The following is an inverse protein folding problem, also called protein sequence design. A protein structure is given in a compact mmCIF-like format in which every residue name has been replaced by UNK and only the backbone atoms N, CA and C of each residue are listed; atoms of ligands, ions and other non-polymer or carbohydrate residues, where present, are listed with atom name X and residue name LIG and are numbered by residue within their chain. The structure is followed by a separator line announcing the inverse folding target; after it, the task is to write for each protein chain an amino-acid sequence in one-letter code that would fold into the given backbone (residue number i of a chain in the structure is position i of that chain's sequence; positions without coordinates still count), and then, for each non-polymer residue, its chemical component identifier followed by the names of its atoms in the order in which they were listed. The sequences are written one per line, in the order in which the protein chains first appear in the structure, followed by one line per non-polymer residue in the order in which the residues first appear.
data_IF_916976110643
#
_entry.id   IF_916976110643
#
_cell.length_a   1.000
_cell.length_b   1.000
_cell.length_c   1.000
_cell.angle_alpha   90.00
_cell.angle_beta   90.00
_cell.angle_gamma   90.00
#
_symmetry.space_group_name_H-M   'P 1'
#
loop_
_entity.id
_entity.type
_entity.pdbx_description
1 polymer ?
#
# COMPACT_ATOMS: atom_id res chain seq x y z
N UNK A 1 -8.85 -49.98 26.94
CA UNK A 1 -8.96 -48.14 26.38
C UNK A 1 -7.55 -48.35 25.63
N UNK A 2 -7.57 -48.99 24.47
CA UNK A 2 -6.85 -48.82 23.51
C UNK A 2 -6.37 -47.68 23.46
N UNK A 3 -5.45 -46.80 23.59
CA UNK A 3 -4.07 -45.88 23.14
C UNK A 3 -3.87 -46.26 21.63
N UNK A 4 -4.28 -45.74 20.75
CA UNK A 4 -3.81 -45.69 19.25
C UNK A 4 -2.76 -44.76 19.23
N UNK A 5 -1.89 -44.89 19.20
CA UNK A 5 -0.78 -44.26 18.85
C UNK A 5 -1.14 -43.37 17.64
N UNK A 6 -1.04 -41.91 17.82
CA UNK A 6 -0.71 -41.15 16.27
C UNK A 6 0.42 -41.35 15.39
N UNK A 7 0.16 -42.10 14.76
CA UNK A 7 1.81 -41.99 13.21
C UNK A 7 1.84 -40.61 13.04
N UNK A 8 3.19 -40.56 13.74
CA UNK A 8 4.37 -39.29 13.29
C UNK A 8 4.12 -38.92 11.83
N UNK A 9 3.68 -37.69 11.50
CA UNK A 9 3.52 -37.43 10.15
C UNK A 9 4.68 -36.72 9.97
N UNK A 10 5.53 -37.24 8.82
CA UNK A 10 6.93 -37.43 8.54
C UNK A 10 6.58 -35.67 8.12
N UNK A 11 7.74 -34.72 8.29
CA UNK A 11 7.42 -33.20 8.04
C UNK A 11 7.47 -33.27 6.05
N UNK A 12 6.57 -32.44 5.80
CA UNK A 12 6.79 -32.36 4.38
C UNK A 12 8.11 -31.84 3.50
N UNK A 13 8.71 -31.75 2.66
CA UNK A 13 9.92 -32.14 2.07
C UNK A 13 10.28 -30.56 1.92
N UNK A 14 11.32 -30.42 2.14
CA UNK A 14 12.04 -29.09 2.30
C UNK A 14 12.31 -28.55 0.93
N UNK A 15 11.59 -27.48 0.33
CA UNK A 15 12.19 -26.61 -1.14
C UNK A 15 13.18 -25.67 -0.96
N UNK A 16 14.72 -25.65 -1.73
CA UNK A 16 15.55 -24.89 -1.31
C UNK A 16 14.29 -23.03 -1.44
N UNK A 17 15.26 -22.13 -0.16
CA UNK A 17 14.69 -20.67 0.08
C UNK A 17 14.73 -19.45 -1.19
N UNK A 18 15.63 -20.25 -2.17
CA UNK A 18 15.70 -19.37 -3.40
C UNK A 18 15.28 -19.67 -4.46
N UNK A 19 13.94 -20.75 -4.32
CA UNK A 19 13.51 -21.11 -5.31
C UNK A 19 14.28 -22.61 -6.55
N UNK A 20 15.42 -22.21 -6.45
CA UNK A 20 16.13 -23.37 -6.57
C UNK A 20 16.38 -24.38 -6.04
N UNK A 21 15.66 -25.50 -7.14
CA UNK A 21 16.13 -27.16 -6.33
C UNK A 21 17.34 -27.90 -6.42
N UNK A 22 17.86 -26.94 -7.14
CA UNK A 22 19.50 -27.65 -7.52
C UNK A 22 20.41 -26.86 -7.02
N UNK A 23 20.10 -25.77 -6.22
CA UNK A 23 20.83 -25.20 -5.05
C UNK A 23 21.47 -26.25 -3.72
N UNK A 24 22.37 -26.64 -3.57
CA UNK A 24 23.00 -27.64 -3.07
C UNK A 24 23.02 -27.12 -1.37
N UNK A 25 23.17 -26.07 -1.32
CA UNK A 25 23.32 -25.08 0.16
C UNK A 25 21.85 -24.23 0.73
N UNK A 26 20.96 -24.54 -0.18
CA UNK A 26 19.88 -24.39 0.56
C UNK A 26 19.21 -25.94 0.67
N UNK A 27 19.43 -26.86 1.08
CA UNK A 27 18.77 -28.11 1.19
C UNK A 27 18.89 -27.94 2.75
N UNK A 28 17.83 -28.45 3.12
CA UNK A 28 17.04 -28.47 4.17
C UNK A 28 18.17 -29.49 5.48
N UNK A 29 17.67 -29.78 6.59
CA UNK A 29 18.08 -31.30 7.07
C UNK A 29 17.52 -32.86 6.50
N UNK A 30 16.20 -32.35 5.95
CA UNK A 30 15.27 -33.77 5.44
C UNK A 30 15.03 -33.25 3.79
N UNK A 31 15.69 -33.73 3.24
CA UNK A 31 15.67 -33.94 1.61
C UNK A 31 14.86 -35.08 1.24
N UNK A 32 13.42 -34.96 1.16
CA UNK A 32 12.47 -36.25 0.02
C UNK A 32 13.00 -35.94 -1.29
N UNK A 33 12.96 -37.34 -2.03
CA UNK A 33 13.22 -37.00 -3.57
C UNK A 33 12.25 -36.59 -4.04
N UNK A 34 12.38 -35.89 -5.25
CA UNK A 34 11.06 -35.70 -6.19
C UNK A 34 10.06 -36.22 -6.68
N UNK A 35 10.59 -37.94 -6.23
CA UNK A 35 9.48 -38.84 -6.51
C UNK A 35 8.14 -38.94 -5.64
N UNK A 36 9.50 -38.79 -3.96
CA UNK A 36 8.35 -38.31 -2.94
C UNK A 36 7.27 -37.52 -2.57
N UNK A 37 7.85 -36.80 -3.26
CA UNK A 37 7.39 -35.25 -3.43
C UNK A 37 6.25 -35.75 -4.35
N UNK A 38 6.42 -35.87 -5.22
CA UNK A 38 5.10 -36.24 -6.77
C UNK A 38 4.07 -37.32 -6.21
N UNK A 39 4.49 -37.75 -5.51
CA UNK A 39 3.60 -38.90 -4.79
C UNK A 39 2.94 -38.85 -3.43
N UNK A 40 3.11 -37.56 -3.09
CA UNK A 40 2.67 -36.95 -1.82
C UNK A 40 1.24 -36.00 -2.33
N UNK A 41 1.57 -35.06 -3.71
CA UNK A 41 0.17 -34.22 -4.40
C UNK A 41 -0.66 -34.48 -3.72
N UNK A 42 -1.56 -35.46 -3.90
CA UNK A 42 -2.63 -35.68 -3.78
C UNK A 42 -2.67 -35.86 -2.23
N UNK A 43 -1.80 -35.71 -1.13
CA UNK A 43 -2.27 -35.98 0.31
C UNK A 43 -3.47 -34.92 0.84
N UNK A 44 -3.99 -34.66 1.29
CA UNK A 44 -4.75 -34.23 2.08
C UNK A 44 -4.21 -33.59 3.67
N UNK A 45 -3.78 -32.32 3.46
CA UNK A 45 -2.85 -31.65 4.13
C UNK A 45 -3.80 -30.90 5.08
N UNK A 46 -4.89 -29.96 4.70
CA UNK A 46 -5.77 -29.59 5.45
C UNK A 46 -7.38 -29.43 4.39
N UNK A 47 -8.35 -29.68 6.17
CA UNK A 47 -9.78 -29.43 5.49
C UNK A 47 -10.55 -28.35 6.16
N UNK A 48 -11.24 -27.93 5.44
CA UNK A 48 -12.39 -26.99 6.20
C UNK A 48 -13.86 -27.43 5.58
N UNK A 49 -14.79 -27.75 6.58
CA UNK A 49 -15.81 -28.49 6.28
C UNK A 49 -15.96 -30.05 4.95
N UNK A 50 -16.48 -29.60 4.02
CA UNK A 50 -16.19 -30.33 2.89
C UNK A 50 -14.67 -30.14 2.12
N UNK A 51 -14.15 -28.86 1.73
CA UNK A 51 -13.16 -28.96 1.17
C UNK A 51 -11.70 -29.46 1.72
N UNK A 52 -11.24 -29.15 1.03
CA UNK A 52 -9.55 -30.23 1.20
C UNK A 52 -8.37 -29.24 0.12
N UNK A 53 -7.59 -29.12 1.06
CA UNK A 53 -6.15 -28.94 0.55
C UNK A 53 -5.51 -29.95 0.22
N UNK A 54 -4.55 -29.72 -0.53
CA UNK A 54 -3.86 -30.99 -1.21
C UNK A 54 -2.50 -30.58 -0.62
N UNK A 55 -1.31 -31.27 -0.93
CA UNK A 55 -0.08 -30.57 -0.61
C UNK A 55 0.84 -30.18 -1.67
N UNK A 56 0.17 -30.36 -2.61
CA UNK A 56 0.60 -29.78 -4.53
C UNK A 56 0.03 -28.70 -4.12
N UNK A 57 -1.46 -28.31 -3.95
CA UNK A 57 -2.59 -27.13 -3.70
C UNK A 57 -1.44 -26.39 -2.44
N UNK A 58 -1.39 -26.71 -1.36
CA UNK A 58 -0.65 -25.90 -0.46
C UNK A 58 0.86 -25.72 -0.83
N UNK A 59 1.59 -26.09 -2.06
CA UNK A 59 2.52 -25.21 -2.22
C UNK A 59 2.44 -24.01 -3.09
N UNK A 60 1.18 -23.88 -3.82
CA UNK A 60 1.25 -22.74 -4.06
C UNK A 60 1.42 -21.32 -3.18
N UNK A 61 0.42 -21.87 -2.54
CA UNK A 61 0.39 -21.06 -0.86
C UNK A 61 1.37 -20.42 -0.33
N UNK A 62 2.30 -21.81 0.05
CA UNK A 62 3.57 -21.99 0.85
C UNK A 62 4.67 -20.52 -0.08
N UNK A 63 4.46 -20.86 -1.28
CA UNK A 63 5.51 -20.16 -2.17
C UNK A 63 5.27 -18.74 -2.43
N UNK A 64 3.99 -18.71 -2.38
CA UNK A 64 3.09 -17.29 -2.85
C UNK A 64 3.71 -16.07 -1.06
N UNK A 65 3.15 -17.26 -0.25
CA UNK A 65 3.93 -16.54 1.21
C UNK A 65 5.28 -15.62 1.20
N UNK A 66 6.45 -16.94 0.88
CA UNK A 66 7.96 -16.64 0.82
C UNK A 66 7.93 -15.20 0.08
N UNK A 67 7.51 -15.82 -1.15
CA UNK A 67 7.48 -14.34 -2.52
C UNK A 67 7.42 -12.92 -1.95
N UNK A 68 6.40 -12.94 -1.51
CA UNK A 68 5.63 -11.92 -0.64
C UNK A 68 6.27 -11.40 0.14
N UNK A 69 6.64 -12.33 1.39
CA UNK A 69 7.83 -11.46 2.25
C UNK A 69 8.54 -11.30 2.10
N UNK A 70 9.58 -11.75 0.99
CA UNK A 70 10.98 -11.72 0.12
C UNK A 70 11.05 -10.13 -0.31
N UNK A 71 9.76 -9.87 -1.02
CA UNK A 71 9.43 -8.82 -2.33
C UNK A 71 9.24 -7.85 -1.17
N UNK A 72 8.31 -7.66 -0.08
CA UNK A 72 8.02 -6.61 0.97
C UNK A 72 10.14 -6.30 1.81
N UNK A 73 10.43 -7.50 2.38
CA UNK A 73 11.68 -7.01 3.10
C UNK A 73 12.43 -6.94 2.47
N UNK A 74 13.01 -7.54 1.02
CA UNK A 74 14.08 -7.63 0.14
C UNK A 74 15.42 -7.16 1.38
N UNK A 75 16.55 -6.78 0.71
CA UNK A 75 17.45 -6.33 1.82
C UNK A 75 17.65 -6.66 3.09
N UNK A 76 16.22 -5.99 3.48
CA UNK A 76 16.10 -6.30 5.15
C UNK A 76 15.84 -7.37 5.76
N UNK A 77 15.22 -8.34 4.70
CA UNK A 77 15.11 -9.60 5.39
C UNK A 77 16.17 -9.91 6.23
N UNK A 78 17.17 -10.16 6.20
CA UNK A 78 18.43 -10.55 7.25
C UNK A 78 18.31 -10.11 8.43
N UNK A 79 17.82 -8.37 8.51
CA UNK A 79 17.32 -7.67 9.86
C UNK A 79 16.55 -8.27 10.61
N UNK A 80 15.60 -8.99 10.10
CA UNK A 80 14.62 -9.68 10.81
C UNK A 80 14.43 -11.47 10.85
N UNK A 81 16.54 -11.68 11.05
CA UNK A 81 16.82 -12.99 11.20
C UNK A 81 16.45 -13.57 9.86
N UNK A 82 16.17 -13.60 8.87
CA UNK A 82 15.95 -14.56 7.54
C UNK A 82 17.24 -14.69 6.42
N UNK A 83 17.56 -15.22 6.62
CA UNK A 83 18.90 -15.66 5.57
C UNK A 83 18.29 -16.51 4.46
N UNK A 84 18.01 -15.77 2.58
CA UNK A 84 17.13 -16.16 2.07
C UNK A 84 18.04 -17.36 1.39
N UNK A 85 19.02 -17.46 1.42
CA UNK A 85 20.60 -18.79 1.20
C UNK A 85 20.70 -20.19 1.97
N UNK A 86 20.13 -19.98 3.09
CA UNK A 86 19.74 -21.05 3.65
C UNK A 86 18.94 -21.59 3.81
N UNK A 87 18.12 -23.18 4.05
CA UNK A 87 16.87 -23.42 3.77
C UNK A 87 16.37 -23.14 5.65
N UNK A 88 15.26 -22.67 5.15
CA UNK A 88 13.96 -21.94 6.20
C UNK A 88 13.87 -23.19 7.38
N UNK A 89 13.94 -24.32 7.09
CA UNK A 89 13.44 -25.43 8.27
C UNK A 89 14.69 -25.52 9.55
N UNK A 90 15.91 -25.17 8.76
CA UNK A 90 17.17 -24.48 10.06
C UNK A 90 17.26 -23.34 11.08
N UNK A 91 16.20 -22.66 10.53
CA UNK A 91 16.33 -20.89 10.42
C UNK A 91 15.21 -20.81 12.05
N UNK A 92 15.91 -20.30 13.01
CA UNK A 92 14.94 -19.48 13.82
C UNK A 92 13.64 -18.43 13.60
N UNK A 93 12.16 -18.00 13.51
CA UNK A 93 11.53 -17.37 12.93
C UNK A 93 12.08 -16.26 14.23
N UNK A 94 12.40 -15.15 13.53
CA UNK A 94 12.71 -13.97 15.18
C UNK A 94 11.44 -13.13 15.40
N UNK A 95 10.69 -13.26 14.38
CA UNK A 95 9.01 -12.48 14.17
C UNK A 95 8.27 -12.93 14.80
N UNK A 96 7.95 -14.33 15.17
CA UNK A 96 6.83 -14.99 15.01
C UNK A 96 7.05 -15.16 16.92
N UNK A 97 5.45 -15.11 17.73
CA UNK A 97 5.16 -14.69 19.48
C UNK A 97 5.66 -16.44 19.97
N UNK A 98 6.03 -17.50 19.06
CA UNK A 98 6.40 -18.84 19.59
C UNK A 98 7.86 -19.05 18.88
N UNK A 99 8.29 -19.93 19.13
CA UNK A 99 9.20 -20.48 19.19
C UNK A 99 8.98 -21.73 17.36
N UNK A 100 9.89 -20.72 16.43
CA UNK A 100 9.53 -21.67 15.55
C UNK A 100 10.37 -21.71 14.06
N UNK A 101 10.70 -22.30 13.46
CA UNK A 101 11.31 -21.77 12.25
C UNK A 101 11.16 -21.19 11.43
N UNK A 102 11.29 -20.57 10.06
CA UNK A 102 11.02 -20.10 8.96
C UNK A 102 9.90 -20.97 8.30
N UNK A 103 10.49 -22.02 7.86
CA UNK A 103 9.29 -22.90 6.96
C UNK A 103 8.10 -23.12 8.13
N UNK A 104 8.45 -23.19 9.30
CA UNK A 104 6.87 -23.56 9.90
C UNK A 104 6.10 -21.97 10.05
N UNK A 105 6.73 -21.08 10.09
CA UNK A 105 5.95 -19.84 9.59
C UNK A 105 5.14 -19.58 8.51
N UNK A 106 6.12 -19.92 7.69
CA UNK A 106 5.28 -20.13 5.99
C UNK A 106 4.28 -21.10 6.14
N UNK A 107 4.27 -21.77 6.38
CA UNK A 107 3.43 -23.09 6.45
C UNK A 107 2.59 -22.41 7.01
N UNK A 108 1.99 -21.58 8.55
CA UNK A 108 0.95 -21.53 8.98
C UNK A 108 0.29 -20.00 8.18
N UNK A 109 1.29 -19.64 7.69
CA UNK A 109 1.07 -18.31 6.91
C UNK A 109 -0.31 -18.48 6.13
N UNK A 110 0.63 -19.96 4.55
CA UNK A 110 -0.36 -20.37 3.91
C UNK A 110 -1.51 -20.90 4.00
N UNK A 111 -1.80 -21.73 5.36
CA UNK A 111 -2.92 -22.85 5.70
C UNK A 111 -3.78 -21.04 6.43
N UNK A 112 -3.42 -20.13 6.54
CA UNK A 112 -4.27 -19.40 6.86
C UNK A 112 -4.31 -18.73 5.80
N UNK A 113 -3.90 -18.03 4.67
CA UNK A 113 -4.26 -17.92 3.55
C UNK A 113 -5.03 -18.80 2.77
N UNK A 114 -4.92 -19.93 2.59
CA UNK A 114 -5.70 -21.06 2.14
C UNK A 114 -7.43 -20.77 2.73
N UNK A 115 -7.24 -20.93 4.28
CA UNK A 115 -8.66 -20.88 4.67
C UNK A 115 -9.19 -19.39 4.28
N UNK A 116 -8.87 -18.37 4.40
CA UNK A 116 -9.34 -17.14 4.30
C UNK A 116 -10.04 -16.88 3.16
N UNK A 117 -9.14 -16.85 1.72
CA UNK A 117 -9.51 -17.34 0.67
C UNK A 117 -11.23 -18.38 0.33
N UNK A 118 -10.76 -19.90 0.81
CA UNK A 118 -11.86 -20.64 1.01
C UNK A 118 -13.35 -20.29 1.71
N UNK A 119 -13.10 -19.58 2.67
CA UNK A 119 -14.35 -18.86 3.41
C UNK A 119 -14.60 -18.04 2.61
N UNK A 120 -13.80 -16.60 2.17
CA UNK A 120 -14.70 -15.57 1.06
C UNK A 120 -15.08 -16.27 -0.43
N UNK A 121 -14.51 -17.38 -0.66
CA UNK A 121 -14.64 -17.91 -1.95
C UNK A 121 -16.17 -18.52 -1.75
N UNK A 122 -16.18 -19.15 -0.86
CA UNK A 122 -17.35 -19.86 0.00
C UNK A 122 -18.78 -18.89 0.10
N UNK A 123 -18.52 -17.76 0.60
CA UNK A 123 -19.53 -16.68 0.77
C UNK A 123 -20.00 -16.17 -0.28
N UNK A 124 -18.96 -15.52 -1.58
CA UNK A 124 -19.33 -15.28 -2.69
C UNK A 124 -20.16 -16.06 -3.78
N UNK A 125 -19.87 -17.57 -3.81
CA UNK A 125 -20.33 -18.12 -4.73
C UNK A 125 -22.20 -18.23 -3.40
N UNK A 126 -22.28 -18.48 -1.88
CA UNK A 126 -23.50 -18.60 -1.74
C UNK A 126 -24.10 -17.29 -1.96
N UNK A 127 -23.37 -16.09 -2.08
CA UNK A 127 -24.09 -14.43 -2.53
C UNK A 127 -24.28 -14.87 -3.78
N UNK A 128 -24.38 -15.45 -4.58
CA UNK A 128 -24.29 -16.02 -6.50
C UNK A 128 -23.15 -14.08 -7.05
N UNK A 129 -21.84 -14.50 -6.44
CA UNK A 129 -21.29 -13.01 -6.70
C UNK A 129 -20.64 -13.75 -7.51
N UNK A 130 -20.56 -12.79 -8.99
CA UNK A 130 -19.55 -13.07 -10.17
C UNK A 130 -18.62 -11.83 -10.65
N UNK A 131 -16.89 -12.85 -11.05
CA UNK A 131 -16.63 -11.94 -11.33
C UNK A 131 -16.22 -11.05 -12.17
N UNK A 132 -15.92 -9.85 -13.10
CA UNK A 132 -16.16 -9.38 -14.04
C UNK A 132 -15.21 -9.60 -14.97
N UNK A 133 -15.91 -9.45 -15.87
CA UNK A 133 -15.47 -10.00 -17.67
C UNK A 133 -13.95 -10.27 -17.86
N UNK A 134 -13.05 -9.09 -17.02
CA UNK A 134 -11.74 -8.65 -17.74
C UNK A 134 -11.17 -9.65 -16.34
N UNK A 135 -11.38 -9.98 -15.41
CA UNK A 135 -10.86 -10.70 -14.25
C UNK A 135 -11.41 -12.10 -14.69
N UNK A 136 -12.26 -12.57 -15.18
CA UNK A 136 -13.14 -13.81 -15.93
C UNK A 136 -11.85 -14.11 -16.82
N UNK A 137 -11.71 -13.44 -17.91
CA UNK A 137 -10.89 -13.64 -19.18
C UNK A 137 -8.85 -13.88 -18.38
N UNK A 138 -9.06 -12.95 -17.25
CA UNK A 138 -7.48 -13.31 -16.79
C UNK A 138 -7.02 -14.56 -16.23
N UNK A 139 -8.45 -15.27 -16.00
CA UNK A 139 -8.36 -16.73 -15.38
C UNK A 139 -8.44 -17.73 -16.52
N UNK A 140 -8.77 -17.26 -17.54
CA UNK A 140 -9.41 -18.30 -18.34
C UNK A 140 -8.37 -18.45 -19.16
N UNK A 141 -7.16 -17.11 -19.42
CA UNK A 141 -6.09 -17.26 -20.15
C UNK A 141 -4.52 -17.62 -19.23
N UNK A 142 -5.01 -17.85 -17.90
CA UNK A 142 -3.67 -17.71 -17.45
C UNK A 142 -2.81 -18.37 -17.18
N UNK A 143 -2.70 -20.09 -17.80
CA UNK A 143 -2.23 -21.30 -18.29
C UNK A 143 -1.72 -20.63 -19.41
N UNK A 144 -2.36 -19.87 -20.58
CA UNK A 144 -1.31 -19.69 -22.06
C UNK A 144 -1.04 -18.55 -21.87
N UNK A 145 -1.18 -17.33 -21.16
CA UNK A 145 -0.44 -16.90 -20.50
C UNK A 145 1.48 -17.36 -20.03
N UNK A 146 1.17 -18.31 -19.10
CA UNK A 146 2.42 -18.71 -18.36
C UNK A 146 3.24 -19.77 -19.38
N UNK A 147 2.54 -20.03 -20.46
CA UNK A 147 3.45 -20.72 -21.66
C UNK A 147 3.86 -19.85 -22.13
N UNK A 148 3.39 -18.71 -22.75
CA UNK A 148 3.85 -17.78 -23.55
C UNK A 148 5.07 -16.88 -22.49
N UNK A 149 5.22 -16.89 -21.13
CA UNK A 149 6.09 -16.36 -20.48
C UNK A 149 7.42 -17.38 -20.33
N UNK A 150 7.31 -18.30 -20.12
CA UNK A 150 8.38 -19.47 -19.99
C UNK A 150 9.54 -19.34 -20.44
N UNK A 151 9.12 -19.07 -22.55
CA UNK A 151 10.93 -19.01 -22.92
C UNK A 151 11.38 -17.30 -22.69
N UNK A 152 10.38 -16.89 -22.13
CA UNK A 152 11.38 -15.41 -21.77
C UNK A 152 12.11 -15.54 -20.98
N UNK A 153 11.88 -16.68 -19.86
CA UNK A 153 12.25 -16.71 -18.54
C UNK A 153 13.31 -18.01 -18.60
N UNK A 154 13.76 -18.55 -20.22
CA UNK A 154 14.50 -19.73 -20.02
C UNK A 154 14.00 -20.86 -19.91
N UNK A 155 13.01 -21.24 -20.11
CA UNK A 155 12.41 -22.84 -19.51
C UNK A 155 11.51 -23.27 -21.00
N UNK A 156 11.39 -24.33 -21.41
CA UNK A 156 10.52 -24.84 -22.43
C UNK A 156 8.93 -24.55 -22.27
N UNK A 157 8.58 -24.88 -21.33
CA UNK A 157 7.22 -24.71 -21.22
C UNK A 157 6.59 -24.15 -19.48
N UNK A 158 5.39 -24.10 -19.44
CA UNK A 158 4.73 -23.68 -18.26
C UNK A 158 5.00 -24.59 -17.24
N UNK A 159 4.67 -25.95 -17.57
CA UNK A 159 5.07 -26.95 -16.50
C UNK A 159 6.52 -26.86 -15.76
N UNK A 160 7.63 -26.19 -16.57
CA UNK A 160 9.33 -26.40 -16.13
C UNK A 160 9.19 -24.75 -15.23
N UNK A 161 8.45 -23.37 -16.08
CA UNK A 161 8.65 -22.41 -15.38
C UNK A 161 7.78 -22.66 -13.94
N UNK A 162 6.74 -23.17 -13.81
CA UNK A 162 5.92 -23.57 -12.45
C UNK A 162 6.70 -24.13 -11.83
N UNK A 163 7.31 -25.49 -12.25
CA UNK A 163 8.51 -26.14 -11.07
C UNK A 163 9.70 -25.24 -10.46
N UNK A 164 9.86 -24.22 -11.34
CA UNK A 164 11.65 -23.63 -10.55
C UNK A 164 10.74 -22.49 -9.51
N UNK A 165 8.88 -22.24 -10.21
CA UNK A 165 8.86 -20.97 -8.89
C UNK A 165 8.26 -22.21 -8.12
N UNK A 166 7.46 -22.71 -7.95
CA UNK A 166 6.63 -23.45 -6.66
C UNK A 166 7.31 -24.91 -6.15
N UNK A 167 8.55 -25.49 -6.98
CA UNK A 167 8.75 -26.98 -6.85
C UNK A 167 8.02 -28.41 -7.70
N UNK A 168 8.90 -29.07 -7.70
CA UNK A 168 8.48 -30.18 -8.25
C UNK A 168 6.71 -30.97 -7.92
N UNK A 169 6.40 -30.75 -6.97
CA UNK A 169 5.28 -31.05 -6.19
C UNK A 169 3.73 -30.59 -6.83
N UNK A 170 3.95 -29.20 -7.66
CA UNK A 170 2.78 -28.72 -7.95
C UNK A 170 2.42 -29.01 -9.61
N UNK A 171 1.29 -28.72 -10.03
CA UNK A 171 1.04 -28.83 -11.36
C UNK A 171 -0.19 -27.66 -11.90
N UNK A 172 -0.12 -27.64 -12.86
CA UNK A 172 -0.85 -26.10 -13.85
C UNK A 172 -2.83 -26.45 -13.20
N UNK A 173 -3.29 -27.57 -12.99
CA UNK A 173 -4.17 -27.72 -12.14
C UNK A 173 -4.38 -26.99 -10.75
N UNK A 174 -3.11 -27.15 -10.01
CA UNK A 174 -3.19 -26.23 -8.79
C UNK A 174 -2.98 -25.17 -8.95
N UNK A 175 -2.06 -24.66 -9.87
CA UNK A 175 -1.99 -23.15 -9.98
C UNK A 175 -3.54 -22.51 -10.70
N UNK A 176 -4.01 -23.29 -11.98
CA UNK A 176 -5.05 -23.09 -11.82
C UNK A 176 -6.76 -22.22 -10.99
N UNK A 177 -6.57 -23.65 -9.52
CA UNK A 177 -7.16 -23.74 -8.91
C UNK A 177 -6.97 -22.57 -7.92
N UNK A 178 -6.11 -22.37 -7.72
CA UNK A 178 -4.98 -21.32 -6.57
C UNK A 178 -5.38 -19.89 -7.22
N UNK A 179 -5.12 -19.67 -8.75
CA UNK A 179 -5.84 -18.65 -9.33
C UNK A 179 -7.35 -18.08 -9.18
N UNK A 180 -8.09 -19.13 -9.41
CA UNK A 180 -9.72 -18.88 -8.94
C UNK A 180 -9.99 -18.90 -7.76
N UNK A 181 -9.35 -19.37 -6.96
CA UNK A 181 -9.58 -19.01 -5.15
C UNK A 181 -9.27 -18.07 -4.58
N UNK A 182 -7.86 -17.31 -5.21
CA UNK A 182 -7.19 -16.27 -5.15
C UNK A 182 -7.98 -14.78 -5.27
N UNK A 183 -8.25 -15.05 -6.38
CA UNK A 183 -8.99 -13.65 -7.23
C UNK A 183 -10.95 -14.29 -7.04
N UNK A 184 -11.13 -15.05 -6.75
CA UNK A 184 -12.79 -14.90 -6.30
C UNK A 184 -12.75 -14.28 -5.07
N UNK A 185 -11.83 -14.45 -3.98
CA UNK A 185 -11.70 -14.10 -2.25
C UNK A 185 -11.49 -13.02 -2.57
N UNK A 186 -10.13 -12.18 -3.54
CA UNK A 186 -9.71 -10.98 -3.19
C UNK A 186 -10.44 -10.14 -4.03
N UNK A 187 -11.65 -10.22 -4.65
CA UNK A 187 -12.47 -9.46 -5.74
C UNK A 187 -13.74 -9.22 -4.86
N UNK A 188 -14.18 -10.48 -4.35
CA UNK A 188 -14.84 -10.29 -3.58
C UNK A 188 -15.22 -9.78 -1.96
N UNK A 189 -13.91 -9.80 -1.80
CA UNK A 189 -13.76 -8.67 -0.45
C UNK A 189 -13.98 -7.64 -0.14
N UNK A 190 -13.14 -7.15 -1.50
CA UNK A 190 -12.58 -5.65 -1.84
C UNK A 190 -14.23 -4.98 -2.44
N UNK A 191 -15.20 -6.04 -2.85
CA UNK A 191 -16.52 -5.79 -3.39
C UNK A 191 -17.30 -5.47 -2.24
N UNK A 192 -17.19 -6.58 -1.06
CA UNK A 192 -17.33 -5.97 0.37
C UNK A 192 -16.90 -5.11 1.10
N UNK A 193 -15.67 -4.69 1.08
CA UNK A 193 -15.76 -3.92 1.49
C UNK A 193 -15.63 -2.36 0.80
N UNK A 194 -16.08 -1.90 -0.15
CA UNK A 194 -16.52 -1.01 -1.12
C UNK A 194 -17.94 -1.23 -0.69
N UNK A 195 -18.70 -1.93 -0.87
CA UNK A 195 -20.18 -2.02 -0.23
C UNK A 195 -20.29 -1.61 1.06
N UNK A 196 -19.34 -1.76 2.00
CA UNK A 196 -19.89 -1.25 3.26
C UNK A 196 -19.40 -0.07 3.78
N UNK A 197 -18.64 0.55 2.76
CA UNK A 197 -18.07 2.32 3.08
C UNK A 197 -19.27 3.12 3.60
N UNK A 198 -18.69 3.37 4.77
CA UNK A 198 -20.13 4.40 5.11
C UNK A 198 -20.39 5.79 4.03
N UNK A 199 -21.53 6.10 4.25
CA UNK A 199 -22.17 7.05 2.97
C UNK A 199 -21.38 8.28 4.02
N UNK A 200 -21.31 9.50 3.33
CA UNK A 200 -20.91 10.77 3.47
C UNK A 200 -22.11 11.10 4.94
N UNK A 201 -23.43 10.80 4.66
CA UNK A 201 -24.49 10.94 5.77
C UNK A 201 -24.63 10.36 7.19
N UNK A 202 -23.83 9.11 6.95
CA UNK A 202 -23.78 8.22 8.09
C UNK A 202 -22.15 8.57 8.58
N UNK A 203 -21.43 9.26 7.95
CA UNK A 203 -20.15 9.39 8.69
C UNK A 203 -20.25 11.32 9.42
N UNK A 204 -21.57 11.63 8.96
CA UNK A 204 -21.82 12.94 9.51
C UNK A 204 -23.06 12.94 10.72
N UNK A 205 -23.87 11.67 10.72
CA UNK A 205 -24.55 11.66 12.00
C UNK A 205 -24.13 10.53 12.94
N UNK A 206 -22.73 9.92 12.44
CA UNK A 206 -21.61 9.31 13.62
C UNK A 206 -21.00 10.59 13.90
N UNK A 207 -20.24 11.62 13.72
CA UNK A 207 -19.74 12.72 14.16
C UNK A 207 -20.69 13.40 15.27
N UNK A 208 -21.42 13.33 14.33
CA UNK A 208 -22.96 14.34 15.54
C UNK A 208 -23.34 14.02 16.92
N UNK A 209 -23.45 12.47 16.51
CA UNK A 209 -23.93 11.28 17.87
C UNK A 209 -22.72 11.16 18.43
N UNK A 210 -21.30 11.68 18.41
CA UNK A 210 -20.32 11.29 19.26
C UNK A 210 -19.40 13.01 19.28
N UNK A 211 -19.85 13.76 18.79
CA UNK A 211 -19.34 15.19 19.36
C UNK A 211 -18.34 15.17 20.37
N UNK A 212 -19.01 15.18 21.02
CA UNK A 212 -18.57 15.26 23.19
C UNK A 212 -16.75 14.71 22.95
N UNK A 213 -17.10 12.86 22.37
CA UNK A 213 -15.54 12.52 22.41
C UNK A 213 -14.83 13.66 21.70
N UNK A 214 -15.23 13.38 20.21
CA UNK A 214 -14.40 14.31 19.30
C UNK A 214 -13.78 15.14 20.24
N UNK A 215 -14.89 16.47 20.55
CA UNK A 215 -14.27 17.96 21.05
C UNK A 215 -13.04 17.75 22.46
N UNK A 216 -13.64 16.60 23.06
CA UNK A 216 -12.54 16.24 23.89
C UNK A 216 -10.80 15.76 23.64
N UNK A 217 -10.75 15.71 22.29
CA UNK A 217 -9.45 15.09 21.51
C UNK A 217 -9.22 16.59 20.64
N UNK A 218 -9.90 17.55 20.74
CA UNK A 218 -9.59 18.35 20.08
C UNK A 218 -10.05 19.06 18.76
N UNK A 219 -11.13 17.76 18.41
CA UNK A 219 -11.41 17.39 16.80
C UNK A 219 -12.82 18.09 16.61
N UNK A 220 -13.41 19.18 15.75
CA UNK A 220 -14.67 19.18 15.26
C UNK A 220 -15.09 19.80 14.13
N UNK A 221 -15.94 20.25 13.60
CA UNK A 221 -15.84 20.33 12.18
C UNK A 221 -15.35 21.25 11.62
N UNK A 222 -14.89 22.39 12.67
CA UNK A 222 -14.53 23.80 12.00
C UNK A 222 -12.69 23.27 11.72
N UNK A 223 -12.33 22.41 12.12
CA UNK A 223 -11.10 21.26 12.02
C UNK A 223 -10.65 21.06 10.31
N UNK A 224 -10.26 21.70 9.62
CA UNK A 224 -10.05 21.44 8.45
C UNK A 224 -8.08 21.34 8.06
N UNK A 225 -7.91 20.94 7.08
CA UNK A 225 -6.49 20.83 6.33
C UNK A 225 -6.75 21.47 5.10
N UNK A 226 -5.41 22.57 4.40
CA UNK A 226 -5.95 23.13 3.73
C UNK A 226 -4.84 23.04 2.13
N UNK A 227 -4.62 23.15 1.07
CA UNK A 227 -4.07 23.04 -0.28
C UNK A 227 -3.92 24.10 -0.72
N UNK A 228 -2.75 24.34 -0.98
CA UNK A 228 -2.55 25.65 -1.25
C UNK A 228 -1.56 26.17 -2.47
N UNK A 229 -1.59 26.58 -3.41
CA UNK A 229 -0.01 27.07 -4.43
C UNK A 229 0.48 28.57 -3.54
N UNK A 230 1.86 28.43 -3.48
CA UNK A 230 2.38 29.88 -3.18
C UNK A 230 3.57 29.93 -4.70
N UNK A 231 3.78 31.26 -4.54
CA UNK A 231 5.04 31.93 -4.92
C UNK A 231 6.05 32.60 -4.29
N UNK A 232 7.28 32.23 -3.81
CA UNK A 232 7.74 32.65 -2.79
C UNK A 232 9.05 33.74 -3.50
N UNK A 233 8.77 35.34 -3.27
CA UNK A 233 9.65 36.19 -3.59
C UNK A 233 10.63 36.98 -2.42
N UNK A 234 11.70 36.46 -2.44
CA UNK A 234 12.27 36.68 -1.58
C UNK A 234 12.85 38.39 -1.67
N UNK A 235 13.67 39.04 -0.39
CA UNK A 235 14.27 40.18 -0.42
C UNK A 235 15.90 40.01 -1.36
N UNK A 236 16.06 40.94 -2.74
CA UNK A 236 17.65 40.85 -3.49
C UNK A 236 18.59 40.67 -2.66
N UNK A 237 19.64 38.99 -2.86
CA UNK A 237 20.36 39.00 -2.46
C UNK A 237 19.78 37.94 -0.81
N UNK A 238 18.79 37.68 -0.44
CA UNK A 238 18.32 36.43 0.36
C UNK A 238 18.11 35.68 -0.30
N UNK A 239 18.53 34.71 1.03
CA UNK A 239 18.17 32.78 0.27
C UNK A 239 17.26 32.51 1.63
N UNK A 240 17.27 30.83 1.81
CA UNK A 240 16.97 30.50 2.79
C UNK A 240 17.54 30.28 3.89
N UNK A 241 18.92 30.36 4.02
CA UNK A 241 19.60 30.21 5.02
C UNK A 241 19.78 31.85 5.77
N UNK A 242 19.56 32.97 4.70
CA UNK A 242 20.49 33.71 5.44
C UNK A 242 19.61 34.99 5.63
N UNK A 243 18.11 34.46 5.02
CA UNK A 243 16.46 35.46 5.15
C UNK A 243 16.39 35.85 6.83
N UNK A 244 16.45 34.88 7.59
CA UNK A 244 16.26 34.85 9.36
C UNK A 244 16.98 35.50 9.94
N UNK A 245 18.48 35.73 9.02
CA UNK A 245 19.65 35.80 10.36
C UNK A 245 20.41 37.17 9.57
N UNK A 246 20.35 37.82 8.16
CA UNK A 246 20.52 39.22 7.57
C UNK A 246 19.68 39.96 7.70
N UNK A 247 20.16 41.37 7.73
CA UNK A 247 19.51 42.78 7.78
C UNK A 247 19.26 42.73 6.48
N UNK A 248 17.98 43.02 5.51
CA UNK A 248 17.56 43.24 4.38
C UNK A 248 17.21 44.46 4.38
N UNK A 249 17.61 45.54 3.56
CA UNK A 249 17.05 47.49 3.66
C UNK A 249 15.28 47.19 2.67
N UNK A 250 15.15 48.72 3.20
CA UNK A 250 13.92 48.45 2.60
C UNK A 250 13.68 48.56 0.83
N UNK A 251 14.65 48.76 0.22
CA UNK A 251 15.06 48.77 -1.06
C UNK A 251 14.70 47.53 -1.25
N UNK A 252 15.40 46.58 -1.39
CA UNK A 252 14.97 45.05 -1.03
C UNK A 252 13.67 44.37 -0.83
N UNK A 253 13.33 44.80 0.59
CA UNK A 253 11.92 44.58 1.17
C UNK A 253 10.66 45.21 -0.47
N UNK A 254 10.98 46.55 -0.67
CA UNK A 254 10.14 47.23 -1.83
C UNK A 254 10.23 46.04 -3.33
N UNK A 255 11.55 46.32 -3.96
CA UNK A 255 11.95 45.19 -4.73
C UNK A 255 10.82 43.79 -4.97
N UNK A 256 11.43 43.26 -3.92
CA UNK A 256 10.37 42.19 -3.96
C UNK A 256 8.79 42.21 -4.46
N UNK A 257 8.09 43.23 -3.03
CA UNK A 257 6.97 43.55 -3.21
C UNK A 257 6.49 43.89 -4.72
N UNK A 258 7.54 44.45 -5.46
CA UNK A 258 7.08 45.21 -6.42
C UNK A 258 7.19 44.05 -8.22
N UNK A 259 8.19 42.77 -7.74
CA UNK A 259 8.23 41.55 -8.25
C UNK A 259 7.14 40.81 -8.01
N UNK A 260 6.34 40.44 -7.09
CA UNK A 260 5.33 39.43 -6.48
C UNK A 260 3.76 40.49 -7.21
N UNK A 261 3.85 41.56 -7.55
CA UNK A 261 2.75 42.20 -7.49
C UNK A 261 3.03 42.06 -9.09
N UNK A 262 4.14 42.48 -9.64
CA UNK A 262 4.56 42.11 -11.30
C UNK A 262 3.83 40.49 -11.80
N UNK A 263 4.47 39.40 -10.88
CA UNK A 263 4.16 37.70 -11.42
C UNK A 263 2.45 37.85 -11.22
N UNK A 264 1.89 38.63 -9.85
CA UNK A 264 0.63 38.24 -10.00
C UNK A 264 -0.19 38.99 -11.41
N UNK A 265 -0.03 40.28 -11.75
CA UNK A 265 -0.39 40.82 -12.94
C UNK A 265 0.02 40.46 -13.79
N UNK A 266 0.80 39.37 -14.00
CA UNK A 266 1.29 38.53 -15.29
C UNK A 266 0.03 37.54 -15.16
N UNK A 267 -0.20 36.67 -14.17
CA UNK A 267 -0.90 35.74 -14.15
C UNK A 267 -2.26 36.46 -14.42
N UNK A 268 -3.05 37.51 -14.12
CA UNK A 268 -4.11 37.46 -14.30
C UNK A 268 -4.46 38.10 -15.76
N UNK A 269 -3.31 38.21 -15.96
CA UNK A 269 -3.39 38.73 -17.90
C UNK A 269 -4.10 37.03 -18.70
N UNK A 270 -3.49 36.27 -18.05
CA UNK A 270 -3.79 34.69 -18.88
C UNK A 270 -5.21 34.35 -18.17
N UNK A 271 -5.39 32.85 -18.49
CA UNK A 271 -7.02 32.05 -18.02
C UNK A 271 -7.22 32.23 -16.54
N UNK A 272 -5.91 32.56 -15.60
CA UNK A 272 -6.19 32.58 -14.48
C UNK A 272 -6.22 30.95 -13.62
N UNK A 273 -5.92 30.15 -14.44
CA UNK A 273 -6.10 28.51 -13.85
C UNK A 273 -5.14 28.36 -12.83
N UNK A 274 -5.11 27.76 -11.98
CA UNK A 274 -4.65 26.98 -11.27
C UNK A 274 -3.32 25.95 -11.88
N UNK A 275 -3.29 25.74 -13.31
CA UNK A 275 -2.52 25.15 -13.79
C UNK A 275 -1.13 26.35 -14.70
N UNK A 276 -1.54 27.37 -14.69
CA UNK A 276 -0.74 28.37 -15.09
C UNK A 276 -0.11 29.05 -13.82
N UNK A 277 -0.75 29.00 -12.92
CA UNK A 277 -0.34 29.46 -11.79
C UNK A 277 0.85 28.59 -11.30
N UNK A 278 0.90 27.07 -11.23
CA UNK A 278 2.15 26.06 -10.69
C UNK A 278 2.76 26.16 -12.13
N UNK A 279 3.01 26.53 -13.27
CA UNK A 279 3.90 27.11 -14.06
C UNK A 279 4.73 28.24 -13.96
N UNK A 280 3.73 29.59 -13.40
CA UNK A 280 4.64 30.29 -13.09
C UNK A 280 5.47 30.44 -11.93
N UNK A 281 4.51 29.23 -10.89
CA UNK A 281 5.75 28.94 -9.72
C UNK A 281 6.96 28.52 -9.85
N UNK A 282 6.57 27.14 -10.33
CA UNK A 282 8.11 26.29 -11.57
C UNK A 282 9.38 27.60 -11.62
N UNK A 283 8.93 28.48 -12.07
CA UNK A 283 9.68 29.56 -13.24
C UNK A 283 10.14 30.43 -11.99
N UNK A 284 9.23 30.82 -11.17
CA UNK A 284 9.82 31.79 -10.68
C UNK A 284 9.56 32.14 -8.88
N UNK A 285 9.42 30.76 -8.57
CA UNK A 285 9.33 30.71 -7.19
C UNK A 285 10.72 30.22 -6.20
N UNK A 286 10.72 30.96 -5.21
CA UNK A 286 12.25 31.08 -4.45
C UNK A 286 12.07 29.60 -3.78
N UNK A 287 10.97 29.48 -3.04
CA UNK A 287 10.80 28.20 -2.58
C UNK A 287 10.88 26.62 -2.88
N UNK A 288 11.18 25.81 -1.90
CA UNK A 288 11.55 24.45 -1.92
C UNK A 288 10.54 23.69 -2.88
N UNK A 289 9.44 24.46 -2.72
CA UNK A 289 8.13 23.86 -3.71
C UNK A 289 8.26 23.88 -4.97
N UNK A 290 9.25 25.10 -5.62
CA UNK A 290 9.27 25.36 -6.73
C UNK A 290 8.84 24.44 -7.95
N UNK A 291 9.14 22.91 -7.78
CA UNK A 291 8.99 21.86 -8.38
C UNK A 291 7.93 21.54 -8.92
N UNK A 292 7.27 21.53 -8.06
CA UNK A 292 5.92 21.08 -7.75
C UNK A 292 5.12 21.87 -7.77
N UNK A 293 5.09 23.22 -8.27
CA UNK A 293 4.33 24.35 -8.63
C UNK A 293 3.52 25.11 -7.68
N UNK A 294 4.86 25.33 -6.57
CA UNK A 294 4.53 25.63 -5.29
C UNK A 294 3.06 24.92 -4.83
N UNK A 295 3.04 23.87 -4.59
CA UNK A 295 1.91 22.92 -4.00
C UNK A 295 2.55 22.89 -2.52
N UNK A 296 1.44 23.13 -1.37
CA UNK A 296 1.74 22.14 -0.26
C UNK A 296 0.01 21.75 -0.08
N UNK A 297 0.09 20.60 0.34
CA UNK A 297 -1.13 19.43 0.33
C UNK A 297 -1.20 19.11 1.88
N UNK A 298 -2.46 19.41 2.75
CA UNK A 298 -2.69 19.04 3.80
C UNK A 298 -2.05 19.68 5.07
N UNK A 299 -2.06 21.17 4.39
CA UNK A 299 -1.58 22.26 5.81
C UNK A 299 -2.53 21.90 6.71
N UNK A 300 -2.31 21.99 8.00
CA UNK A 300 -2.83 22.27 9.04
C UNK A 300 -2.74 23.33 9.90
N UNK A 301 -4.14 24.07 10.27
CA UNK A 301 -4.01 25.31 11.12
C UNK A 301 -2.63 25.43 11.94
N UNK A 302 -1.53 26.57 12.27
CA UNK A 302 -0.50 26.84 12.85
C UNK A 302 0.55 26.01 12.29
N UNK A 303 0.59 25.38 11.33
CA UNK A 303 1.63 24.80 10.81
C UNK A 303 2.43 25.40 9.88
N UNK A 304 2.36 26.48 9.17
CA UNK A 304 2.86 27.73 8.66
C UNK A 304 3.18 29.14 9.46
N UNK A 305 4.10 29.90 8.74
CA UNK A 305 3.84 31.01 9.68
C UNK A 305 2.68 31.97 9.81
N UNK A 306 2.91 32.96 10.43
CA UNK A 306 1.33 33.73 11.06
C UNK A 306 0.56 33.95 9.93
N UNK A 307 1.23 35.27 9.34
CA UNK A 307 0.75 35.71 7.96
C UNK A 307 -0.01 34.59 7.07
N UNK A 308 1.23 33.56 6.35
CA UNK A 308 0.83 32.77 5.47
C UNK A 308 -0.64 31.74 6.56
N UNK A 309 -0.78 30.97 7.17
CA UNK A 309 -1.48 30.35 8.04
C UNK A 309 -2.94 31.40 8.07
N UNK A 310 -3.08 32.69 8.41
CA UNK A 310 -4.01 33.80 8.60
C UNK A 310 -4.79 33.56 7.42
N UNK A 311 -3.87 33.72 6.24
CA UNK A 311 -4.41 33.73 5.29
C UNK A 311 -5.02 32.48 4.22
N UNK A 312 -4.47 31.21 4.96
CA UNK A 312 -4.96 29.93 4.34
C UNK A 312 -6.01 29.59 5.43
N UNK A 313 -6.31 30.22 6.38
CA UNK A 313 -7.59 29.58 7.27
C UNK A 313 -8.24 30.77 7.43
N UNK A 314 -8.41 31.88 6.97
CA UNK A 314 -9.41 32.65 6.69
C UNK A 314 -10.63 31.91 6.36
N UNK A 315 -11.78 31.88 7.76
CA UNK A 315 -13.14 31.47 6.98
C UNK A 315 -13.85 31.65 5.66
N UNK A 316 -13.55 32.31 4.94
CA UNK A 316 -14.52 32.92 3.89
C UNK A 316 -13.99 32.20 2.72
N UNK A 317 -12.33 32.02 2.80
CA UNK A 317 -11.88 31.63 1.30
C UNK A 317 -12.27 30.17 0.62
N UNK A 318 -12.59 30.59 -0.63
CA UNK A 318 -12.78 29.44 -1.48
C UNK A 318 -11.47 29.14 -2.59
N UNK A 319 -12.16 27.69 -2.98
CA UNK A 319 -10.42 27.20 -4.40
C UNK A 319 -11.27 28.56 -5.22
N UNK A 320 -9.72 28.84 -5.53
CA UNK A 320 -9.25 29.16 -6.74
C UNK A 320 -9.18 31.08 -5.81
N UNK A 321 -9.22 31.47 -4.60
CA UNK A 321 -8.87 32.60 -4.11
C UNK A 321 -7.98 32.95 -4.53
N UNK A 322 -6.99 34.03 -4.81
CA UNK A 322 -5.37 34.72 -4.25
C UNK A 322 -5.39 35.73 -3.90
N UNK A 323 -4.23 36.20 -3.77
CA UNK A 323 -3.82 37.06 -2.88
C UNK A 323 -2.08 37.30 -3.04
N UNK A 324 -1.64 38.47 -2.37
CA UNK A 324 -0.29 38.50 -2.06
C UNK A 324 0.07 38.85 -0.12
N UNK A 325 0.62 37.85 0.28
CA UNK A 325 1.07 38.27 1.62
C UNK A 325 2.37 38.34 2.05
N UNK A 326 2.75 38.98 2.57
CA UNK A 326 3.99 39.36 3.58
C UNK A 326 4.52 38.70 4.69
N UNK A 327 5.77 37.89 4.39
CA UNK A 327 5.90 37.30 5.85
C UNK A 327 7.38 37.64 5.85
N UNK A 328 7.92 36.64 7.22
CA UNK A 328 9.46 37.23 7.37
C UNK A 328 10.34 36.53 6.43
N UNK A 329 10.16 35.81 5.66
CA UNK A 329 10.81 35.34 4.37
C UNK A 329 10.65 35.77 3.24
N UNK A 330 9.80 36.74 3.17
CA UNK A 330 9.24 37.10 1.86
C UNK A 330 7.86 37.55 1.10
N UNK A 331 7.61 38.10 0.25
CA UNK A 331 6.43 38.19 -0.40
C UNK A 331 6.11 36.74 -1.35
N UNK A 332 4.74 36.68 -0.50
CA UNK A 332 3.88 35.01 -0.96
C UNK A 332 2.95 35.65 -1.81
N UNK A 333 3.01 35.14 -3.32
CA UNK A 333 1.84 35.15 -4.47
C UNK A 333 1.09 33.46 -3.60
N UNK A 334 -0.29 34.00 -3.49
CA UNK A 334 -0.87 32.89 -3.21
C UNK A 334 -2.25 32.07 -3.93
N UNK A 335 -2.44 31.11 -3.90
CA UNK A 335 -3.88 30.65 -4.83
C UNK A 335 -4.03 29.43 -3.88
N UNK A 336 -5.19 29.56 -3.51
CA UNK A 336 -6.07 28.61 -2.78
C UNK A 336 -6.41 27.72 -3.35
N UNK A 337 -6.06 26.04 -3.68
CA UNK A 337 -6.25 25.17 -4.14
C UNK A 337 -7.47 24.60 -3.35
N UNK A 338 -8.08 24.10 -1.87
CA UNK A 338 -8.91 23.71 -1.27
C UNK A 338 -8.48 23.57 0.04
N UNK A 339 -9.60 23.02 0.77
CA UNK A 339 -10.14 22.30 1.87
C UNK A 339 -10.72 21.01 1.94
N UNK A 340 -10.08 20.32 2.86
CA UNK A 340 -10.39 19.26 3.59
C UNK A 340 -10.64 19.07 5.09
N UNK A 341 -11.90 18.80 4.89
CA UNK A 341 -12.77 18.45 6.63
C UNK A 341 -11.94 17.67 7.32
N UNK A 342 -11.07 17.22 8.33
CA UNK A 342 -10.27 16.51 8.78
C UNK A 342 -11.03 15.55 10.34
N UNK A 343 -12.22 15.98 10.44
CA UNK A 343 -13.11 14.68 11.24
C UNK A 343 -14.31 14.07 10.34
N UNK A 344 -14.39 14.20 8.83
CA UNK A 344 -14.88 13.39 8.25
C UNK A 344 -13.85 12.22 7.68
N UNK A 345 -12.61 12.13 8.08
CA UNK A 345 -12.05 10.95 7.69
C UNK A 345 -11.69 10.15 8.99
N UNK A 346 -11.43 10.95 10.37
CA UNK A 346 -11.37 10.24 11.52
C UNK A 346 -12.75 9.36 11.69
N UNK A 347 -13.91 10.46 11.63
CA UNK A 347 -15.28 9.90 11.62
C UNK A 347 -15.55 8.61 10.66
N UNK A 348 -15.42 8.83 9.38
CA UNK A 348 -15.12 7.61 8.52
C UNK A 348 -14.33 6.21 9.08
N UNK A 349 -13.30 6.64 9.32
CA UNK A 349 -12.39 5.48 9.98
C UNK A 349 -12.75 4.77 11.50
N UNK A 350 -13.45 5.83 12.39
CA UNK A 350 -14.13 5.08 13.64
C UNK A 350 -15.54 4.04 13.27
N UNK A 351 -16.48 4.53 12.20
CA UNK A 351 -17.34 3.91 11.89
C UNK A 351 -17.00 2.80 11.23
N UNK A 352 -16.24 2.91 10.67
CA UNK A 352 -15.86 1.59 9.10
C UNK A 352 -14.72 0.70 10.57
N UNK A 353 -14.60 1.09 11.88
CA UNK A 353 -14.14 0.32 12.62
C UNK A 353 -15.03 -0.24 13.71
N UNK A 354 -16.21 0.58 13.78
CA UNK A 354 -17.43 0.32 14.68
C UNK A 354 -18.01 -0.98 14.19
N UNK A 355 -18.52 -1.00 12.62
CA UNK A 355 -18.75 -2.36 11.72
C UNK A 355 -18.23 -3.47 11.41
N UNK A 356 -16.95 -3.47 11.93
CA UNK A 356 -15.81 -4.32 11.88
C UNK A 356 -15.85 -5.63 13.18
#
# INVERSE_FOLDING_TARGET
VETTEASETEAPATIPADGNPDDETAKGTYTASDEDVIAAHDTVVARMGDDTLTNGQLQMFYWTEVRNFLSSYGSYASYVGLDPTKPLDVQTCAIADTQCTWQQFFLASALNSWRNYQATAAEAEAAGFQLDEETQAQLDTAIENLEQSAPLYGFENAEELLKDDVGVGATLDDYSHFLKLYYTGSVYFSDLCQTQEPTDEEVEKYFDDNAEAYEKNGLTKDNKTVDVRHILVMPEGATTDNIRTDTFDDAAWEASRQKAEELLAQWEQGDKSEDSFAELAKANSQDGSASDGGLYTGVSEGQMVEAFNDWCFDGVRQPGDYGIVKTEFGYHLMFFVGSTPVWKESARSDLSNARA
#
